data_IF_170961187892
#
_entry.id   IF_170961187892
#
_cell.length_a   1.000
_cell.length_b   1.000
_cell.length_c   1.000
_cell.angle_alpha   90.00
_cell.angle_beta   90.00
_cell.angle_gamma   90.00
#
_symmetry.space_group_name_H-M   'P 1'
#
loop_
_entity.id
_entity.type
_entity.pdbx_description
1 polymer ?
#
# COMPACT_ATOMS: atom_id res chain seq x y z
N UNK A 1 -2.61 6.68 -34.85
CA UNK A 1 -3.60 7.05 -33.40
C UNK A 1 -4.73 7.47 -33.20
N UNK A 2 -5.98 7.22 -32.41
CA UNK A 2 -7.32 6.94 -32.47
C UNK A 2 -7.90 6.74 -31.03
N UNK A 3 -8.38 7.88 -29.86
CA UNK A 3 -9.08 8.04 -28.66
C UNK A 3 -10.71 7.70 -28.91
N UNK A 4 -10.55 7.26 -27.62
CA UNK A 4 -11.95 6.77 -27.16
C UNK A 4 -12.80 7.70 -26.21
N UNK A 5 -13.86 8.74 -27.43
CA UNK A 5 -14.24 9.78 -26.80
C UNK A 5 -14.67 9.70 -25.14
N UNK A 6 -15.89 8.45 -25.32
CA UNK A 6 -16.35 8.04 -23.72
C UNK A 6 -15.47 7.91 -22.58
N UNK A 7 -14.28 7.53 -22.79
CA UNK A 7 -13.09 7.47 -21.49
C UNK A 7 -12.20 8.82 -21.99
N UNK A 8 -12.46 9.89 -22.71
CA UNK A 8 -11.35 10.41 -22.17
C UNK A 8 -12.22 11.94 -21.96
N UNK A 9 -11.44 12.47 -20.97
CA UNK A 9 -11.48 13.38 -19.95
C UNK A 9 -10.81 15.14 -20.30
N UNK A 10 -11.14 15.94 -20.47
CA UNK A 10 -10.44 17.50 -20.91
C UNK A 10 -11.00 18.54 -19.78
N UNK A 11 -10.01 19.25 -19.49
CA UNK A 11 -9.93 20.39 -18.52
C UNK A 11 -10.49 20.12 -17.31
N UNK A 12 -10.42 19.11 -16.52
CA UNK A 12 -11.00 18.67 -15.39
C UNK A 12 -9.70 18.95 -14.18
N UNK A 13 -10.28 19.67 -13.49
CA UNK A 13 -9.36 19.81 -11.84
C UNK A 13 -8.70 18.37 -11.00
N UNK A 14 -8.98 17.48 -11.64
CA UNK A 14 -9.31 16.15 -10.95
C UNK A 14 -9.63 14.71 -11.62
N UNK A 15 -8.80 13.73 -11.64
CA UNK A 15 -9.53 12.93 -12.17
C UNK A 15 -8.92 10.99 -11.84
N UNK A 16 -9.26 10.29 -12.66
CA UNK A 16 -8.69 8.82 -13.00
C UNK A 16 -8.00 9.07 -13.92
N UNK A 17 -6.52 8.06 -13.05
CA UNK A 17 -5.19 7.77 -14.31
C UNK A 17 -4.40 7.20 -13.67
N UNK A 18 -3.97 5.87 -14.68
CA UNK A 18 -3.50 4.47 -14.41
C UNK A 18 -3.97 4.11 -12.60
N UNK A 19 -5.51 3.73 -12.53
CA UNK A 19 -5.53 3.13 -11.55
C UNK A 19 -5.46 4.25 -10.16
N UNK A 20 -5.49 5.84 -10.31
CA UNK A 20 -5.04 6.57 -9.07
C UNK A 20 -6.11 7.61 -9.30
N UNK A 21 -6.34 8.99 -8.16
CA UNK A 21 -6.76 9.88 -8.37
C UNK A 21 -6.07 11.03 -8.46
N UNK A 22 -6.03 11.66 -9.70
CA UNK A 22 -4.86 12.67 -9.92
C UNK A 22 -5.76 14.13 -9.62
N UNK A 23 -5.41 15.10 -8.39
CA UNK A 23 -5.72 16.27 -7.94
C UNK A 23 -5.30 17.29 -7.65
N UNK A 24 -5.33 18.74 -7.28
CA UNK A 24 -4.59 19.48 -7.39
C UNK A 24 -3.83 19.58 -6.36
N UNK A 25 -4.42 18.40 -4.90
CA UNK A 25 -3.46 18.33 -3.49
C UNK A 25 -2.61 17.37 -3.88
N UNK A 26 -2.97 16.49 -4.88
CA UNK A 26 -1.47 15.63 -5.09
C UNK A 26 -2.17 14.11 -5.83
N UNK A 27 -1.73 13.08 -5.78
CA UNK A 27 -1.85 11.77 -5.78
C UNK A 27 -2.93 10.86 -4.93
N UNK A 28 -4.33 10.50 -4.91
CA UNK A 28 -5.16 10.15 -4.20
C UNK A 28 -5.32 8.38 -4.61
N UNK A 29 -5.78 7.95 -3.73
CA UNK A 29 -6.00 6.27 -3.40
C UNK A 29 -7.46 6.29 -4.67
N UNK A 30 -7.58 5.73 -5.12
CA UNK A 30 -9.16 5.34 -6.30
C UNK A 30 -10.03 5.03 -5.28
N UNK A 31 -11.16 5.83 -4.91
CA UNK A 31 -12.30 6.04 -4.47
C UNK A 31 -13.15 4.34 -4.52
N UNK A 32 -13.18 4.16 -5.62
CA UNK A 32 -13.67 2.96 -5.52
C UNK A 32 -12.60 1.55 -5.31
N UNK A 33 -11.89 1.64 -5.51
CA UNK A 33 -10.76 0.67 -4.95
C UNK A 33 -10.55 0.40 -3.14
N UNK A 34 -10.99 1.90 -2.75
CA UNK A 34 -10.98 1.95 -0.98
C UNK A 34 -12.52 1.42 -1.04
N UNK A 35 -13.33 1.50 -1.38
CA UNK A 35 -15.26 1.52 -1.34
C UNK A 35 -14.70 0.25 -1.47
N UNK A 36 -14.75 -0.86 -2.32
CA UNK A 36 -15.05 -2.02 -2.69
C UNK A 36 -14.22 -2.96 -1.35
N UNK A 37 -13.07 -2.87 -0.70
CA UNK A 37 -12.50 -2.88 0.51
C UNK A 37 -13.25 -2.97 1.51
N UNK A 38 -13.59 -1.33 2.10
CA UNK A 38 -14.84 -1.22 3.12
C UNK A 38 -16.29 -1.87 2.98
N UNK A 39 -16.68 -1.92 1.90
CA UNK A 39 -17.67 -2.86 2.11
C UNK A 39 -17.66 -4.26 2.00
N UNK A 40 -16.65 -4.78 1.74
CA UNK A 40 -16.07 -6.48 1.76
C UNK A 40 -16.56 -6.74 3.06
N UNK A 41 -17.46 -7.87 3.09
CA UNK A 41 -17.66 -9.08 3.94
C UNK A 41 -16.56 -9.36 4.26
N UNK A 42 -16.25 -9.95 5.81
CA UNK A 42 -14.97 -10.81 6.44
C UNK A 42 -14.88 -11.71 5.24
N UNK A 43 -13.34 -12.14 4.35
CA UNK A 43 -13.63 -13.35 4.19
C UNK A 43 -13.57 -14.90 4.43
N UNK A 44 -14.19 -15.48 3.93
CA UNK A 44 -14.91 -17.02 4.27
C UNK A 44 -14.22 -18.46 3.45
N UNK A 45 -13.53 -18.13 2.69
CA UNK A 45 -12.63 -18.97 1.91
C UNK A 45 -11.56 -18.48 1.29
N UNK A 46 -10.25 -19.10 0.90
CA UNK A 46 -9.00 -18.61 0.23
C UNK A 46 -9.21 -17.72 -0.91
N UNK A 47 -10.53 -18.31 -2.03
CA UNK A 47 -10.78 -17.12 -3.01
C UNK A 47 -10.84 -16.14 -2.37
N UNK A 48 -11.94 -15.33 -1.66
CA UNK A 48 -12.33 -13.97 -1.21
C UNK A 48 -10.90 -13.48 -0.36
N UNK A 49 -10.02 -14.21 -0.01
CA UNK A 49 -8.58 -13.91 0.39
C UNK A 49 -7.68 -13.76 -0.48
N UNK A 50 -7.40 -14.30 -1.11
CA UNK A 50 -6.90 -13.96 -2.38
C UNK A 50 -7.23 -12.35 -3.10
N UNK A 51 -9.05 -12.50 -3.54
CA UNK A 51 -9.19 -11.18 -3.97
C UNK A 51 -8.84 -9.57 -2.97
N UNK A 52 -9.17 -9.97 -1.56
CA UNK A 52 -9.02 -8.95 -0.45
C UNK A 52 -7.52 -9.06 -0.97
N UNK A 53 -6.20 -9.50 -0.81
CA UNK A 53 -4.91 -9.38 -1.37
C UNK A 53 -4.70 -8.69 -2.61
N UNK A 54 -5.68 -9.27 -3.29
CA UNK A 54 -5.31 -8.48 -4.14
C UNK A 54 -5.24 -6.81 -4.54
N UNK A 55 -6.90 -6.89 -3.77
CA UNK A 55 -7.27 -4.97 -3.90
C UNK A 55 -5.93 -4.40 -2.68
N UNK A 56 -5.82 -4.57 -1.66
CA UNK A 56 -5.02 -4.30 -0.86
C UNK A 56 -3.28 -3.97 -1.78
N UNK A 57 -2.82 -4.87 -2.29
CA UNK A 57 -1.72 -4.43 -3.11
C UNK A 57 -2.10 -3.36 -4.14
N UNK A 58 -3.06 -3.59 -4.74
CA UNK A 58 -3.22 -2.30 -5.84
C UNK A 58 -3.08 -0.91 -5.01
N UNK A 59 -3.78 -0.97 -3.65
CA UNK A 59 -3.43 -0.11 -2.72
C UNK A 59 -1.94 0.62 -2.18
N UNK A 60 -1.26 -0.52 -2.19
CA UNK A 60 0.47 -0.62 -1.64
C UNK A 60 1.10 0.91 -1.37
N UNK A 61 0.98 1.09 -2.53
CA UNK A 61 1.86 3.06 -2.48
C UNK A 61 0.96 3.86 -1.54
N UNK A 62 -0.03 3.71 -1.10
CA UNK A 62 -0.76 4.47 0.46
C UNK A 62 -0.78 3.63 1.44
N UNK A 63 -0.18 2.62 1.57
CA UNK A 63 -0.10 2.18 3.11
C UNK A 63 1.12 1.61 3.69
N UNK A 64 1.74 2.52 4.43
CA UNK A 64 2.73 2.28 4.99
C UNK A 64 2.73 0.76 5.65
N UNK A 65 3.75 -0.02 6.03
CA UNK A 65 3.75 -1.25 6.15
C UNK A 65 2.70 -2.54 6.05
N UNK A 66 2.25 -2.30 4.90
CA UNK A 66 1.07 -3.19 4.38
C UNK A 66 1.62 -4.53 4.49
N UNK A 67 2.80 -5.06 3.79
CA UNK A 67 3.60 -6.58 4.00
C UNK A 67 3.30 -6.90 5.64
N UNK A 68 3.81 -6.00 6.58
CA UNK A 68 3.46 -6.92 8.04
C UNK A 68 2.10 -6.71 8.37
N UNK A 69 1.37 -5.23 8.15
CA UNK A 69 -0.18 -5.37 8.59
C UNK A 69 -0.70 -6.21 7.79
N UNK A 70 -0.70 -6.40 6.76
CA UNK A 70 -1.40 -7.80 5.96
C UNK A 70 -0.98 -9.24 6.36
N UNK A 71 0.00 -9.59 7.00
CA UNK A 71 0.79 -10.59 7.81
C UNK A 71 -0.03 -11.79 7.75
N UNK A 72 -0.86 -11.38 8.89
CA UNK A 72 -2.08 -12.40 8.96
C UNK A 72 -2.70 -12.95 7.91
N UNK A 73 -3.07 -12.10 6.75
CA UNK A 73 -3.71 -12.11 6.28
C UNK A 73 -3.17 -13.22 4.93
N UNK A 74 -2.00 -12.37 4.74
CA UNK A 74 -1.11 -13.24 3.59
C UNK A 74 -0.91 -14.89 3.98
N UNK A 75 -0.57 -15.09 5.32
CA UNK A 75 0.03 -16.02 5.76
C UNK A 75 -1.68 -17.08 5.20
N UNK A 76 -2.38 -17.08 5.07
CA UNK A 76 -3.36 -17.94 4.87
C UNK A 76 -3.22 -17.91 3.09
N UNK A 77 -3.08 -17.48 2.29
CA UNK A 77 -2.40 -17.69 1.34
C UNK A 77 -1.45 -18.88 1.16
N UNK A 78 -0.53 -19.15 1.94
CA UNK A 78 0.10 -19.86 2.14
C UNK A 78 -0.15 -21.36 2.48
N UNK A 79 -1.17 -21.74 3.31
CA UNK A 79 -1.58 -22.43 3.51
C UNK A 79 -3.56 -23.22 3.38
N UNK A 80 -3.45 -23.32 2.00
CA UNK A 80 -4.76 -23.53 1.57
C UNK A 80 -6.06 -24.71 1.90
N UNK A 81 -5.30 -25.62 2.68
CA UNK A 81 -5.84 -26.75 3.27
C UNK A 81 -6.46 -26.86 4.71
N UNK A 82 -6.07 -25.92 5.61
CA UNK A 82 -6.37 -25.52 6.95
C UNK A 82 -6.56 -23.92 6.95
N UNK A 83 -7.49 -23.80 6.00
CA UNK A 83 -7.85 -22.12 6.17
C UNK A 83 -8.97 -22.10 7.20
N UNK A 84 -8.78 -20.84 7.96
CA UNK A 84 -9.24 -20.35 8.97
C UNK A 84 -8.70 -18.96 9.25
N UNK A 85 -10.46 -18.00 8.82
CA UNK A 85 -10.24 -17.11 9.49
C UNK A 85 -10.29 -16.39 10.76
N UNK A 86 -9.13 -16.07 11.31
CA UNK A 86 -8.56 -15.88 12.66
C UNK A 86 -9.14 -14.47 13.30
N UNK A 87 -9.10 -14.23 14.54
CA UNK A 87 -9.24 -13.00 15.07
C UNK A 87 -8.48 -12.00 14.81
N UNK A 88 -7.11 -12.62 14.77
CA UNK A 88 -6.06 -11.50 13.92
C UNK A 88 -5.92 -10.88 12.64
N UNK A 89 -6.85 -11.69 11.97
CA UNK A 89 -6.94 -11.60 9.87
C UNK A 89 -8.36 -10.66 10.32
N UNK A 90 -9.14 -10.58 11.50
CA UNK A 90 -10.44 -9.76 11.23
C UNK A 90 -9.69 -8.66 11.90
N UNK A 91 -9.15 -8.73 12.84
CA UNK A 91 -8.56 -7.27 13.67
C UNK A 91 -7.80 -6.49 12.35
N UNK A 92 -6.77 -7.37 11.59
CA UNK A 92 -5.99 -6.46 10.41
C UNK A 92 -6.98 -5.98 9.50
N UNK A 93 -8.12 -7.06 8.89
CA UNK A 93 -9.38 -6.38 7.53
C UNK A 93 -9.83 -4.97 8.47
N UNK A 94 -10.23 -5.27 10.15
CA UNK A 94 -11.15 -3.87 10.19
C UNK A 94 -9.89 -2.53 10.28
N UNK A 95 -8.79 -3.01 10.44
CA UNK A 95 -7.52 -2.23 10.55
C UNK A 95 -7.87 -1.38 9.09
N UNK A 96 -7.32 -2.35 8.28
CA UNK A 96 -7.68 -1.76 6.72
C UNK A 96 -8.62 -0.89 6.52
N UNK A 97 -9.72 -1.33 6.68
CA UNK A 97 -11.07 -0.62 5.87
C UNK A 97 -11.27 0.60 7.05
N UNK A 98 -10.92 0.94 8.30
CA UNK A 98 -10.73 2.20 9.16
C UNK A 98 -9.65 2.87 8.39
N UNK A 99 -8.42 2.47 8.14
CA UNK A 99 -7.47 3.13 7.41
C UNK A 99 -7.96 3.82 5.62
N UNK A 100 -8.78 2.38 4.98
CA UNK A 100 -8.39 2.96 3.66
C UNK A 100 -10.20 4.32 3.75
N UNK A 101 -10.50 4.57 5.02
CA UNK A 101 -11.62 5.75 4.88
C UNK A 101 -11.46 7.55 4.22
N UNK A 102 -9.77 7.01 5.10
CA UNK A 102 -8.78 8.26 5.03
C UNK A 102 -7.39 7.96 4.64
N UNK A 103 -7.68 7.87 3.37
CA UNK A 103 -5.97 7.53 3.09
C UNK A 103 -5.49 8.62 2.84
N UNK A 104 -4.27 8.86 2.93
CA UNK A 104 -3.06 9.43 2.99
C UNK A 104 -2.95 10.18 1.12
N UNK A 105 -3.06 11.87 1.43
CA UNK A 105 -2.60 12.18 -0.03
C UNK A 105 -1.65 12.28 -0.50
N UNK A 106 -0.70 11.84 -1.28
CA UNK A 106 0.82 11.61 -2.05
C UNK A 106 1.00 12.65 -2.50
N UNK A 107 1.93 13.46 -1.96
CA UNK A 107 2.16 14.65 -3.09
C UNK A 107 3.25 14.12 -4.04
N UNK A 108 3.30 14.99 -5.42
CA UNK A 108 4.22 15.28 -6.57
C UNK A 108 5.47 15.51 -6.12
N UNK A 109 6.69 15.06 -5.95
CA UNK A 109 8.33 15.02 -5.25
C UNK A 109 8.36 16.23 -6.23
N UNK A 110 9.25 17.66 -5.52
CA UNK A 110 9.49 18.42 -6.12
C UNK A 110 11.12 17.90 -6.19
N UNK A 111 11.37 18.60 -7.45
CA UNK A 111 12.74 18.07 -7.79
C UNK A 111 14.14 19.40 -7.27
N UNK A 112 13.47 20.24 -6.69
CA UNK A 112 14.43 21.28 -6.12
C UNK A 112 14.75 20.98 -4.98
N UNK A 113 14.05 20.24 -4.19
CA UNK A 113 14.10 19.72 -2.52
C UNK A 113 14.52 18.71 -1.94
N UNK A 114 15.43 18.39 -1.21
CA UNK A 114 15.82 16.81 -0.62
C UNK A 114 14.96 15.94 -0.28
N UNK A 115 15.07 14.67 -0.78
CA UNK A 115 14.19 13.41 -0.38
C UNK A 115 14.67 12.63 0.90
N UNK A 116 13.31 13.00 1.42
CA UNK A 116 14.16 11.82 3.06
C UNK A 116 13.50 10.98 3.15
N UNK A 117 14.53 9.65 3.18
CA UNK A 117 13.80 8.61 3.69
C UNK A 117 14.03 7.67 4.59
N UNK A 118 13.15 7.18 5.21
CA UNK A 118 12.72 6.43 6.22
C UNK A 118 12.48 5.03 6.25
N UNK A 119 13.62 4.25 6.61
CA UNK A 119 13.30 2.64 6.62
C UNK A 119 12.99 2.13 7.59
N UNK A 120 11.81 0.92 7.79
CA UNK A 120 11.43 0.03 8.70
C UNK A 120 11.70 -1.38 8.55
N UNK A 121 12.49 -1.93 9.54
CA UNK A 121 13.05 -3.25 9.15
C UNK A 121 11.94 -3.75 10.10
N UNK A 122 11.04 -4.90 10.23
CA UNK A 122 10.46 -5.63 11.13
C UNK A 122 11.02 -6.65 10.88
N UNK A 123 10.45 -8.16 11.61
CA UNK A 123 10.76 -9.19 11.57
C UNK A 123 10.36 -10.40 10.64
N UNK A 124 9.36 -10.10 9.64
CA UNK A 124 9.11 -10.77 8.57
C UNK A 124 8.34 -9.67 7.38
N UNK A 125 8.79 -8.30 7.58
CA UNK A 125 8.75 -7.35 6.85
C UNK A 125 9.89 -6.09 6.59
N UNK A 126 10.28 -5.46 5.38
CA UNK A 126 11.01 -4.22 5.66
C UNK A 126 9.94 -3.61 4.55
N UNK A 127 10.22 -1.90 5.01
CA UNK A 127 9.39 -0.95 4.21
C UNK A 127 9.50 0.39 4.20
N UNK A 128 9.86 0.82 3.05
CA UNK A 128 9.97 2.53 3.38
C UNK A 128 8.82 3.70 3.07
N UNK A 129 9.47 4.75 3.28
CA UNK A 129 8.59 5.64 3.40
C UNK A 129 9.85 6.94 2.59
N UNK A 130 9.50 8.00 1.34
CA UNK A 130 9.61 8.65 0.73
C UNK A 130 9.05 9.59 1.23
N UNK A 131 9.85 10.93 1.61
CA UNK A 131 8.95 12.43 2.26
C UNK A 131 10.03 13.56 1.46
N UNK A 132 9.09 14.32 1.90
CA UNK A 132 9.80 16.02 1.35
C UNK A 132 9.40 16.89 2.41
N UNK A 133 10.19 17.87 2.73
CA UNK A 133 9.76 19.11 3.91
C UNK A 133 8.95 19.69 3.31
N UNK A 134 8.06 20.24 3.20
CA UNK A 134 7.32 21.88 2.96
C UNK A 134 6.47 22.37 4.14
N UNK A 135 7.01 23.57 4.50
CA UNK A 135 6.43 24.07 4.96
C UNK A 135 6.82 24.09 6.58
N UNK A 136 7.76 23.24 6.79
CA UNK A 136 8.22 22.74 8.05
C UNK A 136 7.41 21.40 8.75
N UNK A 137 6.32 20.94 7.61
CA UNK A 137 5.98 19.50 7.43
C UNK A 137 6.42 18.26 6.63
N UNK A 138 6.96 17.22 7.15
CA UNK A 138 6.71 16.13 6.46
C UNK A 138 5.51 15.68 5.45
N UNK A 139 5.50 15.77 4.34
CA UNK A 139 4.50 15.14 3.22
C UNK A 139 4.95 13.91 2.32
N UNK A 140 4.33 12.86 2.82
CA UNK A 140 4.68 11.67 2.00
C UNK A 140 4.66 11.68 0.00
N UNK A 141 5.69 11.27 0.04
CA UNK A 141 5.63 10.57 -1.80
C UNK A 141 4.91 9.50 -1.99
N UNK A 142 5.82 8.59 -1.78
CA UNK A 142 5.70 7.26 -1.75
C UNK A 142 6.09 5.91 -0.44
N UNK A 143 4.99 5.06 -0.39
CA UNK A 143 4.87 3.95 0.45
C UNK A 143 5.75 2.72 -0.54
N UNK A 144 6.50 1.88 -0.06
CA UNK A 144 7.19 0.37 -0.10
C UNK A 144 6.95 -0.07 0.72
N UNK A 145 6.51 -1.14 0.97
CA UNK A 145 6.18 -2.18 1.61
C UNK A 145 7.09 -3.88 1.43
N UNK A 146 7.39 -5.13 1.65
CA UNK A 146 7.98 -5.67 1.32
C UNK A 146 7.87 -6.73 2.04
N UNK A 147 7.06 -8.01 2.17
CA UNK A 147 7.16 -9.46 2.75
C UNK A 147 9.02 -10.04 2.53
N UNK A 148 9.29 -10.14 3.97
CA UNK A 148 10.63 -10.88 3.48
C UNK A 148 11.13 -12.47 3.52
N UNK A 149 11.19 -13.09 2.57
CA UNK A 149 11.60 -14.45 2.07
C UNK A 149 12.38 -14.94 3.67
N UNK A 150 11.87 -16.13 3.22
CA UNK A 150 12.39 -17.16 4.94
C UNK A 150 14.27 -17.37 5.06
N UNK A 151 14.62 -16.70 3.94
CA UNK A 151 16.35 -16.96 3.84
C UNK A 151 16.18 -15.22 4.35
N UNK A 152 15.89 -14.00 3.78
CA UNK A 152 16.12 -12.89 4.15
C UNK A 152 15.63 -12.36 5.78
N UNK A 153 14.45 -13.23 6.21
CA UNK A 153 13.93 -12.94 7.82
C UNK A 153 15.55 -13.36 8.69
N UNK A 154 16.28 -14.56 8.40
CA UNK A 154 17.51 -14.93 8.80
C UNK A 154 18.30 -13.92 8.82
N UNK A 155 18.73 -12.68 8.52
CA UNK A 155 19.63 -11.80 8.03
C UNK A 155 19.43 -11.06 9.64
N UNK A 156 20.50 -10.13 9.65
CA UNK A 156 20.99 -9.37 11.08
C UNK A 156 20.06 -8.11 10.56
N UNK A 157 19.91 -7.06 11.22
CA UNK A 157 19.13 -5.71 11.12
C UNK A 157 20.02 -5.17 10.41
N UNK A 158 21.45 -5.19 10.06
CA UNK A 158 22.41 -4.25 9.60
C UNK A 158 21.89 -4.43 7.67
N UNK A 159 21.54 -6.32 7.60
CA UNK A 159 21.57 -6.03 6.46
C UNK A 159 20.32 -6.35 5.66
N UNK A 160 18.91 -6.20 6.65
CA UNK A 160 17.76 -5.99 6.64
C UNK A 160 17.32 -4.69 6.05
N UNK A 161 18.17 -3.65 7.03
CA UNK A 161 18.36 -2.38 6.63
C UNK A 161 18.98 -2.02 5.20
N UNK A 162 19.87 -2.75 4.54
CA UNK A 162 20.33 -2.37 3.41
C UNK A 162 19.35 -3.51 2.52
N UNK A 163 18.92 -4.32 2.63
CA UNK A 163 17.65 -4.58 1.82
C UNK A 163 16.70 -3.72 1.57
N UNK A 164 16.39 -3.09 2.68
CA UNK A 164 15.28 -2.02 2.68
C UNK A 164 15.48 -0.64 1.67
N UNK A 165 17.21 -0.33 1.68
CA UNK A 165 17.23 1.04 1.31
C UNK A 165 17.34 0.17 -0.38
N UNK A 166 17.89 -0.79 -0.56
CA UNK A 166 17.93 -1.31 -1.95
C UNK A 166 16.44 -1.01 -2.82
N UNK A 167 15.69 -2.24 -2.15
CA UNK A 167 14.27 -2.02 -2.18
C UNK A 167 13.34 -0.44 -2.27
N UNK A 168 14.02 0.26 -2.03
CA UNK A 168 13.42 1.46 -2.44
C UNK A 168 13.66 2.63 -3.38
N UNK A 169 15.32 2.13 -3.67
CA UNK A 169 16.00 2.69 -4.68
C UNK A 169 15.13 2.60 -6.42
#
# INVERSE_FOLDING_TARGET
MRLNPDKCVFGVQGGKFLGFMITHRGIEANLDKCTAIIQMHSPHNVKDVQRLAGRLVSLSRFILRLAEKAGPIFTLLRKPKNFEWTDQCEEAFKSFKTFLTTPPVLQRPNHHSDLLLYLVVGESAISAVMVQERDKSQTPIYYISRVLQDTEKRYQTIEKLALALVTSA
#
